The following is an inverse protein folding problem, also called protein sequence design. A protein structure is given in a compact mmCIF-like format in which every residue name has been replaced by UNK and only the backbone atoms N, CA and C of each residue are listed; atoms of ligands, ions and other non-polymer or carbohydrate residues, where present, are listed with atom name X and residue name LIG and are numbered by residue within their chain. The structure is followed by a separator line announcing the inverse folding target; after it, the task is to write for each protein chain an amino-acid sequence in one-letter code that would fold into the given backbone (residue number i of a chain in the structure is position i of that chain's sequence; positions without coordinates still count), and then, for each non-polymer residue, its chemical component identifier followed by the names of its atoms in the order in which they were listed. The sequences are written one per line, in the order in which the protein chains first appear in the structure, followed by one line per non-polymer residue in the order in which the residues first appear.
data_IF_679653541535
#
_entry.id   IF_679653541535
#
_cell.length_a   1.000
_cell.length_b   1.000
_cell.length_c   1.000
_cell.angle_alpha   90.00
_cell.angle_beta   90.00
_cell.angle_gamma   90.00
#
_symmetry.space_group_name_H-M   'P 1'
#
loop_
_entity.id
_entity.type
_entity.pdbx_description
1 polymer ?
#
# COMPACT_ATOMS: atom_id res chain seq x y z
N UNK A 1 7.54 17.27 -13.16
CA UNK A 1 7.29 15.82 -13.09
C UNK A 1 6.28 14.89 -12.86
N UNK A 2 6.01 13.64 -14.16
CA UNK A 2 5.33 12.66 -14.14
C UNK A 2 5.94 11.18 -13.39
N UNK A 3 5.80 10.48 -12.09
CA UNK A 3 5.43 9.65 -11.58
C UNK A 3 4.99 8.24 -12.47
N UNK A 4 5.64 7.92 -13.66
CA UNK A 4 5.49 6.59 -14.17
C UNK A 4 5.34 5.48 -13.47
N UNK A 5 3.95 5.44 -13.17
CA UNK A 5 3.31 4.37 -12.34
C UNK A 5 2.79 3.24 -13.24
N UNK A 6 3.75 3.16 -14.40
CA UNK A 6 3.56 1.57 -15.41
C UNK A 6 3.54 0.56 -14.51
N UNK A 7 4.14 0.07 -13.51
CA UNK A 7 4.38 -1.37 -12.64
C UNK A 7 3.29 -1.30 -11.50
N UNK A 8 2.48 -0.12 -11.37
CA UNK A 8 1.50 -0.67 -9.96
C UNK A 8 0.74 -1.04 -10.10
N UNK A 9 -0.39 -1.81 -9.66
CA UNK A 9 -1.85 -2.29 -9.86
C UNK A 9 -2.69 -0.76 -9.50
N UNK A 10 -3.34 -0.55 -10.75
CA UNK A 10 -4.20 0.78 -10.54
C UNK A 10 -5.41 0.37 -9.17
N UNK A 11 -5.82 -0.51 -8.61
CA UNK A 11 -6.31 -1.11 -7.41
C UNK A 11 -5.40 -0.57 -6.42
N UNK A 12 -4.37 -0.88 -6.13
CA UNK A 12 -2.93 -0.90 -5.10
C UNK A 12 -2.91 0.90 -5.23
N UNK A 13 -2.23 1.09 -6.18
CA UNK A 13 -2.59 2.84 -6.43
C UNK A 13 -3.64 3.57 -5.60
N UNK A 14 -4.59 3.27 -5.76
CA UNK A 14 -6.05 3.60 -5.09
C UNK A 14 -6.03 3.38 -4.01
N UNK A 15 -5.93 2.47 -3.43
CA UNK A 15 -5.57 2.33 -1.78
C UNK A 15 -4.04 3.43 -1.12
N UNK A 16 -2.98 3.43 -2.12
CA UNK A 16 -1.93 4.40 -1.30
C UNK A 16 -2.36 5.84 -1.40
N UNK A 17 -3.35 6.23 -2.31
CA UNK A 17 -3.85 7.34 -2.47
C UNK A 17 -5.07 7.74 -1.27
N UNK A 18 -5.69 7.23 -1.24
CA UNK A 18 -6.46 6.66 -0.22
C UNK A 18 -5.84 6.78 1.75
N UNK A 19 -4.91 5.87 1.55
CA UNK A 19 -3.88 6.52 2.88
C UNK A 19 -3.56 7.37 2.96
N UNK A 20 -2.96 8.13 1.87
CA UNK A 20 -1.79 9.44 1.67
C UNK A 20 -3.00 10.46 2.30
N UNK A 21 -4.51 10.30 1.82
CA UNK A 21 -5.46 11.50 2.36
C UNK A 21 -6.20 11.35 3.44
N UNK A 22 -6.09 10.00 3.73
CA UNK A 22 -6.84 9.48 5.20
C UNK A 22 -5.77 9.31 6.09
N UNK A 23 -4.64 8.42 5.99
CA UNK A 23 -4.24 8.19 7.17
C UNK A 23 -4.43 6.77 7.45
N UNK A 24 -5.37 6.03 6.90
CA UNK A 24 -5.66 4.88 7.06
C UNK A 24 -5.98 4.07 6.05
N UNK A 25 -5.60 2.68 6.41
CA UNK A 25 -5.84 1.81 5.65
C UNK A 25 -6.58 0.61 6.20
N UNK A 26 -7.20 -0.35 5.30
CA UNK A 26 -8.26 -0.95 5.15
C UNK A 26 -7.83 -2.39 4.59
N UNK A 27 -7.65 -3.14 5.31
CA UNK A 27 -7.27 -4.55 4.77
C UNK A 27 -8.33 -5.57 5.12
N UNK A 28 -9.54 -4.92 5.48
CA UNK A 28 -10.64 -6.40 5.41
C UNK A 28 -11.08 -6.91 4.59
N UNK A 29 -11.11 -6.73 3.56
CA UNK A 29 -11.33 -6.90 2.00
C UNK A 29 -10.45 -7.15 0.91
N UNK A 30 -8.93 -7.19 1.58
CA UNK A 30 -7.67 -7.26 1.07
C UNK A 30 -7.46 -8.91 1.01
N UNK A 31 -7.00 -9.12 -0.34
CA UNK A 31 -6.51 -10.36 -0.73
C UNK A 31 -5.26 -10.59 0.02
N UNK A 32 -4.40 -11.69 0.31
CA UNK A 32 -3.16 -11.98 0.51
C UNK A 32 -2.47 -11.08 -0.28
N UNK A 33 -2.78 -11.51 -1.70
CA UNK A 33 -2.12 -10.86 -3.03
C UNK A 33 -2.06 -9.50 -2.91
N UNK A 34 -2.86 -8.86 -2.54
CA UNK A 34 -3.23 -7.48 -2.24
C UNK A 34 -2.31 -6.62 -0.97
N UNK A 35 -2.62 -7.15 -0.02
CA UNK A 35 -1.52 -6.96 1.38
C UNK A 35 0.26 -7.10 0.56
N UNK A 36 0.43 -8.06 0.33
CA UNK A 36 2.02 -7.69 -0.07
C UNK A 36 1.60 -7.15 -0.95
N UNK A 37 0.99 -7.04 -2.24
CA UNK A 37 1.45 -5.91 -3.34
C UNK A 37 1.54 -3.99 -2.70
N UNK A 38 0.29 -3.85 -1.86
CA UNK A 38 0.47 -3.06 -1.03
C UNK A 38 1.87 -2.67 -0.18
N UNK A 39 2.13 -3.31 0.49
CA UNK A 39 3.40 -3.96 1.13
C UNK A 39 4.67 -3.59 -0.02
N UNK A 40 4.91 -4.07 -1.14
CA UNK A 40 5.77 -3.85 -1.88
C UNK A 40 5.91 -2.60 -2.36
N UNK A 41 4.51 -1.86 -2.60
CA UNK A 41 4.03 -0.90 -3.27
C UNK A 41 4.67 0.56 -2.00
N UNK A 42 4.05 0.37 -1.20
CA UNK A 42 4.58 1.51 -0.09
C UNK A 42 6.04 1.73 0.13
N UNK A 43 6.77 0.20 0.19
CA UNK A 43 7.69 0.27 0.44
C UNK A 43 8.56 1.06 -1.11
N UNK A 44 8.19 0.94 -2.25
CA UNK A 44 8.65 1.57 -3.19
C UNK A 44 9.24 2.89 -3.40
N UNK A 45 7.65 3.39 -2.63
CA UNK A 45 7.32 4.63 -2.41
C UNK A 45 7.99 5.43 -1.26
N UNK A 46 8.63 4.52 -0.45
CA UNK A 46 8.76 4.84 0.58
C UNK A 46 8.08 5.24 1.84
N UNK A 47 6.94 5.41 1.55
CA UNK A 47 5.87 5.72 2.87
C UNK A 47 5.67 4.07 4.20
N UNK A 48 7.11 4.99 4.76
CA UNK A 48 7.32 3.96 6.40
C UNK A 48 6.78 3.38 7.35
N UNK A 49 5.54 4.72 7.56
CA UNK A 49 4.89 4.03 8.17
C UNK A 49 3.58 2.74 7.89
N UNK A 50 2.98 3.12 6.39
CA UNK A 50 2.33 2.30 6.13
C UNK A 50 3.26 0.55 5.77
N UNK A 51 4.06 0.91 5.37
CA UNK A 51 5.00 -0.18 5.09
C UNK A 51 5.31 -1.24 6.60
N UNK A 52 5.54 -0.04 7.59
CA UNK A 52 6.10 -0.97 9.16
C UNK A 52 4.08 -1.57 10.09
N UNK A 53 3.01 -0.65 9.50
CA UNK A 53 2.00 -0.96 9.69
C UNK A 53 1.20 -2.38 9.36
N UNK A 54 1.51 -2.54 8.24
CA UNK A 54 1.15 -3.61 6.70
C UNK A 54 2.36 -5.06 7.47
N UNK A 55 3.18 -4.53 7.83
CA UNK A 55 4.29 -5.72 8.53
C UNK A 55 3.88 -6.20 9.45
N UNK A 56 3.37 -4.93 10.10
CA UNK A 56 3.22 -5.67 11.80
C UNK A 56 1.61 -6.24 11.79
N UNK A 57 1.10 -5.83 10.92
CA UNK A 57 -0.48 -6.78 10.29
C UNK A 57 -0.53 -8.39 9.90
N UNK A 58 0.72 -8.58 9.26
CA UNK A 58 1.26 -9.68 8.90
C UNK A 58 1.56 -11.04 9.51
N UNK A 59 2.44 -10.23 10.86
CA UNK A 59 3.50 -11.20 11.92
C UNK A 59 2.30 -11.09 12.56
N UNK A 60 1.19 -10.41 13.32
CA UNK A 60 -0.25 -11.14 13.85
C UNK A 60 -0.90 -11.95 13.72
#
# INVERSE_FOLDING_TARGET
MCLELSEIDPEIFEMIITYIYTGMIDFSNATSEKIFSFLITSSKLNLSEATSFTQSYLVD
#
